data_IF_227848759445
#
_entry.id   IF_227848759445
#
_cell.length_a   1.000
_cell.length_b   1.000
_cell.length_c   1.000
_cell.angle_alpha   90.00
_cell.angle_beta   90.00
_cell.angle_gamma   90.00
#
_symmetry.space_group_name_H-M   'P 1'
#
loop_
_entity.id
_entity.type
_entity.pdbx_description
1 polymer ?
#
# COMPACT_ATOMS: atom_id res chain seq x y z
N UNK A 1 25.03 -13.08 -2.08
CA UNK A 1 25.52 -11.73 -2.05
C UNK A 1 24.69 -10.65 -1.11
N UNK A 2 25.04 -10.88 -0.07
CA UNK A 2 24.53 -9.61 0.59
C UNK A 2 24.81 -8.40 0.06
N UNK A 3 23.47 -8.09 -0.34
CA UNK A 3 23.39 -6.26 -0.94
C UNK A 3 23.90 -5.63 0.63
N UNK A 4 24.59 -4.71 -0.10
CA UNK A 4 25.07 -3.67 0.94
C UNK A 4 24.30 -2.75 1.64
N UNK A 5 23.20 -2.78 2.69
CA UNK A 5 22.54 -1.69 2.89
C UNK A 5 22.57 -0.23 2.97
N UNK A 6 22.89 0.35 1.98
CA UNK A 6 22.55 1.70 1.83
C UNK A 6 21.48 2.38 2.68
N UNK A 7 22.31 3.28 3.56
CA UNK A 7 21.22 3.79 4.32
C UNK A 7 20.61 4.75 3.40
N UNK A 8 19.20 5.03 3.87
CA UNK A 8 18.08 5.83 3.57
C UNK A 8 17.55 6.95 4.07
N UNK A 9 17.13 7.58 3.01
CA UNK A 9 16.40 8.92 3.95
C UNK A 9 16.00 8.53 5.32
N UNK A 10 16.05 9.21 6.35
CA UNK A 10 15.30 8.41 7.33
C UNK A 10 13.50 9.12 7.60
N UNK A 11 12.55 8.56 7.85
CA UNK A 11 11.33 8.35 7.74
C UNK A 11 10.79 9.15 8.71
N UNK A 12 9.94 10.73 8.35
CA UNK A 12 9.63 11.74 9.26
C UNK A 12 8.05 11.57 9.26
N UNK A 13 7.35 11.42 8.23
CA UNK A 13 5.97 11.65 7.74
C UNK A 13 5.65 10.18 7.74
N UNK A 14 4.11 9.42 7.76
CA UNK A 14 3.89 8.51 6.91
C UNK A 14 2.50 8.33 7.30
N UNK A 15 1.61 8.05 6.35
CA UNK A 15 -0.09 7.51 6.50
C UNK A 15 -0.07 5.95 5.98
N UNK A 16 -1.37 5.73 6.89
CA UNK A 16 -1.50 4.04 7.15
C UNK A 16 -2.94 4.43 6.54
N UNK A 17 -2.96 3.20 5.38
CA UNK A 17 -4.21 2.63 4.27
C UNK A 17 -4.00 1.64 4.76
N UNK A 18 -5.71 1.28 4.68
CA UNK A 18 -6.11 0.03 4.84
C UNK A 18 -7.46 -0.49 4.15
N UNK A 19 -7.89 -0.90 3.48
CA UNK A 19 -9.23 -1.89 2.99
C UNK A 19 -10.00 -2.51 3.55
N UNK A 20 -9.58 -3.40 4.90
CA UNK A 20 -10.33 -4.27 5.60
C UNK A 20 -10.92 -3.68 6.67
N UNK A 21 -12.00 -3.61 6.19
CA UNK A 21 -13.04 -3.15 7.73
C UNK A 21 -13.61 -3.79 8.20
N UNK A 22 -12.32 -4.28 9.26
CA UNK A 22 -12.90 -5.53 10.28
C UNK A 22 -12.23 -4.82 11.83
N UNK A 23 -12.95 -5.10 13.05
CA UNK A 23 -12.57 -4.48 14.07
C UNK A 23 -11.18 -5.27 13.96
N UNK A 24 -10.67 -6.10 13.99
CA UNK A 24 -9.18 -6.37 14.36
C UNK A 24 -8.47 -5.84 13.74
N UNK A 25 -8.42 -5.17 12.98
CA UNK A 25 -8.04 -3.77 11.84
C UNK A 25 -7.82 -2.79 12.80
N UNK A 26 -8.60 -2.28 13.20
CA UNK A 26 -8.34 -1.00 14.13
C UNK A 26 -8.08 -0.87 15.45
N UNK A 27 -7.31 -1.58 15.86
CA UNK A 27 -6.60 -2.45 16.54
C UNK A 27 -4.88 -2.19 16.04
N UNK A 28 -4.77 -2.89 15.17
CA UNK A 28 -3.47 -2.80 14.31
C UNK A 28 -2.86 -1.79 14.12
N UNK A 29 -3.70 -0.76 13.52
CA UNK A 29 -3.89 0.60 13.19
C UNK A 29 -3.53 1.23 14.10
N UNK A 30 -4.09 1.56 15.46
CA UNK A 30 -3.86 2.41 16.73
C UNK A 30 -2.17 2.00 17.09
N UNK A 31 -2.00 0.50 16.95
CA UNK A 31 -0.49 -0.03 17.78
C UNK A 31 0.57 0.21 16.43
N UNK A 32 0.56 0.63 15.40
CA UNK A 32 1.39 0.84 14.70
C UNK A 32 1.32 2.46 14.56
N UNK A 33 0.72 3.07 14.49
CA UNK A 33 0.42 4.59 14.95
C UNK A 33 1.21 4.71 15.90
N UNK A 34 0.84 4.37 17.10
CA UNK A 34 1.54 4.93 18.40
C UNK A 34 2.76 3.80 18.37
N UNK A 35 3.14 3.29 17.66
CA UNK A 35 4.54 2.99 17.77
C UNK A 35 5.41 3.61 16.73
N UNK A 36 5.18 4.30 15.69
CA UNK A 36 5.87 5.38 14.96
C UNK A 36 5.52 6.92 15.30
N UNK A 37 4.69 7.26 16.16
CA UNK A 37 4.70 8.32 17.13
C UNK A 37 5.84 8.55 18.18
N UNK A 38 5.62 7.15 18.84
CA UNK A 38 7.22 7.36 19.81
C UNK A 38 8.27 7.39 19.12
N UNK A 39 8.27 6.82 17.79
CA UNK A 39 9.64 7.17 17.08
C UNK A 39 10.12 8.56 16.31
N UNK A 40 9.01 9.40 16.97
CA UNK A 40 9.10 10.71 16.37
C UNK A 40 8.41 10.64 14.63
N UNK A 41 7.70 9.62 14.20
CA UNK A 41 6.78 10.02 12.83
C UNK A 41 6.15 10.76 12.97
N UNK A 42 5.57 12.03 11.56
CA UNK A 42 4.53 12.24 12.50
C UNK A 42 3.11 11.35 11.09
N UNK A 43 2.48 11.15 12.01
CA UNK A 43 1.28 9.56 11.44
C UNK A 43 0.19 10.14 11.22
N UNK A 44 -0.51 9.69 9.86
CA UNK A 44 -1.87 10.40 9.60
C UNK A 44 -2.69 8.90 8.85
N UNK A 45 -4.13 8.61 8.75
CA UNK A 45 -5.15 8.41 8.11
C UNK A 45 -5.31 8.96 6.81
N UNK A 46 -5.33 7.64 5.44
CA UNK A 46 -6.17 8.06 4.97
C UNK A 46 -7.63 7.93 4.60
N UNK A 47 -8.24 9.40 4.05
CA UNK A 47 -9.77 9.36 4.39
C UNK A 47 -10.54 8.58 4.63
N UNK A 48 -10.47 7.03 3.27
CA UNK A 48 -11.45 6.32 3.55
C UNK A 48 -10.96 5.15 4.69
N UNK A 49 -10.18 5.25 4.76
CA UNK A 49 -9.14 4.74 5.76
C UNK A 49 -9.92 4.68 7.39
N UNK A 50 -9.86 6.55 7.33
CA UNK A 50 -10.47 6.85 8.71
C UNK A 50 -11.86 6.89 8.74
N UNK A 51 -12.61 7.16 7.66
CA UNK A 51 -14.13 6.78 7.78
C UNK A 51 -14.63 5.15 8.08
N UNK A 52 -13.63 4.93 7.79
CA UNK A 52 -13.89 2.49 7.89
C UNK A 52 -13.62 2.48 9.53
N UNK A 53 -12.79 3.06 9.82
CA UNK A 53 -12.26 2.38 11.08
C UNK A 53 -12.58 3.65 12.47
N UNK A 54 -13.26 4.39 11.88
CA UNK A 54 -13.33 6.03 13.05
C UNK A 54 -12.19 6.05 14.34
N UNK A 55 -10.96 6.48 13.88
CA UNK A 55 -10.18 6.73 14.82
C UNK A 55 -9.53 8.46 14.55
N UNK A 56 -10.58 8.72 15.66
CA UNK A 56 -10.49 10.01 15.52
C UNK A 56 -8.87 11.12 15.98
N UNK A 57 -8.58 10.05 16.86
CA UNK A 57 -6.90 10.63 17.28
C UNK A 57 -6.11 10.85 16.21
N UNK A 58 -6.34 10.39 15.03
CA UNK A 58 -5.14 10.36 14.49
C UNK A 58 -5.87 11.00 12.96
N UNK A 59 -4.54 12.17 12.88
CA UNK A 59 -5.19 13.16 11.74
C UNK A 59 -5.46 12.48 10.51
N UNK A 60 -6.43 12.58 9.94
CA UNK A 60 -7.07 12.00 8.49
C UNK A 60 -6.62 13.12 7.40
N UNK A 61 -5.50 12.19 6.39
CA UNK A 61 -5.79 13.43 5.03
C UNK A 61 -6.20 12.62 3.79
N UNK A 62 -5.96 13.51 3.16
CA UNK A 62 -7.01 13.14 1.46
C UNK A 62 -5.47 12.91 0.66
N UNK A 63 -5.95 11.67 -0.21
CA UNK A 63 -4.79 11.71 -1.54
C UNK A 63 -3.56 12.39 -1.76
N UNK A 64 -4.44 13.76 -1.94
CA UNK A 64 -3.38 14.96 -2.82
C UNK A 64 -2.79 15.05 -1.67
N UNK A 65 -2.66 14.58 -0.24
CA UNK A 65 -1.64 15.26 0.84
C UNK A 65 -0.32 14.61 1.43
N UNK A 66 -1.49 13.43 0.65
CA UNK A 66 0.04 11.84 0.72
C UNK A 66 1.34 12.17 -0.45
N UNK A 67 1.45 13.41 -1.25
CA UNK A 67 2.52 13.31 -2.20
C UNK A 67 3.81 13.70 -1.49
N UNK A 68 3.75 14.52 -0.43
CA UNK A 68 4.83 15.08 0.38
C UNK A 68 5.56 14.39 1.46
N UNK A 69 4.73 13.12 1.86
CA UNK A 69 4.72 12.12 2.91
C UNK A 69 6.23 11.36 2.67
N UNK A 70 6.95 10.89 3.61
CA UNK A 70 7.67 9.95 3.37
C UNK A 70 7.60 8.63 2.84
N UNK A 71 6.45 8.30 3.33
CA UNK A 71 5.90 6.45 3.60
C UNK A 71 4.48 6.19 3.26
N UNK A 72 4.34 5.25 2.86
CA UNK A 72 2.93 4.61 2.95
C UNK A 72 2.47 3.45 3.48
N UNK A 73 1.80 2.70 4.46
CA UNK A 73 2.17 1.93 5.41
C UNK A 73 0.93 1.26 5.05
N UNK A 74 0.90 0.01 4.44
CA UNK A 74 -0.56 -0.85 4.09
C UNK A 74 -0.84 -1.76 4.86
N UNK A 75 -1.90 -1.69 5.70
CA UNK A 75 -2.67 -2.63 6.75
C UNK A 75 -3.25 -4.19 6.10
N UNK A 76 -2.29 -4.80 5.93
CA UNK A 76 -3.36 -6.25 5.26
C UNK A 76 -2.35 -7.35 4.80
N UNK A 77 -3.18 -7.88 3.73
CA UNK A 77 -2.83 -8.94 3.52
C UNK A 77 -1.60 -8.15 1.44
N UNK A 78 -1.33 -9.19 0.28
CA UNK A 78 -1.11 -9.00 -0.12
C UNK A 78 -1.97 -8.25 -1.66
N UNK A 79 -3.18 -8.49 -1.47
CA UNK A 79 -4.31 -7.97 -2.09
C UNK A 79 -4.52 -6.41 -1.55
N UNK A 80 -4.28 -6.27 -0.14
CA UNK A 80 -4.62 -4.91 0.09
C UNK A 80 -3.31 -4.26 -0.49
N UNK A 81 -1.95 -4.82 -0.52
CA UNK A 81 -0.58 -3.64 -1.09
C UNK A 81 -0.91 -3.97 -2.64
N UNK A 82 -1.32 -4.77 -3.48
CA UNK A 82 -2.20 -5.03 -4.86
C UNK A 82 -2.93 -3.51 -4.93
N UNK A 83 -3.66 -3.25 -4.46
CA UNK A 83 -4.68 -2.48 -4.33
C UNK A 83 -4.32 -1.11 -3.88
N UNK A 84 -3.44 -0.80 -3.38
CA UNK A 84 -3.10 0.37 -2.84
C UNK A 84 -1.55 0.68 -3.74
N UNK A 85 -0.52 0.02 -4.72
CA UNK A 85 -0.05 0.34 -5.32
C UNK A 85 -0.89 0.70 -6.63
N UNK A 86 -1.99 -0.22 -7.01
CA UNK A 86 -2.97 0.25 -8.26
C UNK A 86 -3.45 1.89 -8.25
N UNK A 87 -4.14 2.11 -7.01
CA UNK A 87 -4.46 2.93 -7.15
C UNK A 87 -3.54 4.76 -6.19
N UNK A 88 -2.26 4.41 -6.26
CA UNK A 88 -1.50 5.52 -5.61
C UNK A 88 -0.14 5.23 -5.93
N UNK A 89 0.37 4.52 -7.04
CA UNK A 89 0.78 4.45 -8.21
C UNK A 89 1.58 6.00 -8.69
N UNK A 90 1.02 7.06 -8.73
CA UNK A 90 0.77 8.30 -9.05
C UNK A 90 2.04 9.00 -8.32
N UNK A 91 1.77 8.54 -6.76
CA UNK A 91 2.10 9.96 -5.99
C UNK A 91 3.91 9.53 -5.78
N UNK A 92 4.37 8.12 -6.02
CA UNK A 92 5.88 8.01 -6.07
C UNK A 92 6.43 8.39 -4.76
N UNK A 93 5.72 7.52 -3.81
CA UNK A 93 5.94 7.51 -2.40
C UNK A 93 6.36 6.44 -2.35
N UNK A 94 7.19 5.63 -1.32
CA UNK A 94 7.54 4.15 -1.08
C UNK A 94 6.76 3.81 -0.05
N UNK A 95 6.03 2.18 -0.18
CA UNK A 95 4.92 1.27 0.31
C UNK A 95 5.54 0.59 1.10
N UNK A 96 5.32 0.49 2.41
CA UNK A 96 5.61 -0.59 3.08
C UNK A 96 4.20 -1.40 3.53
N UNK A 97 4.23 -2.70 3.48
CA UNK A 97 3.44 -3.36 3.39
C UNK A 97 3.62 -4.56 4.91
N UNK A 98 2.71 -4.24 5.86
CA UNK A 98 2.79 -4.85 7.46
C UNK A 98 1.33 -6.15 7.01
N UNK A 99 1.33 -7.16 7.37
CA UNK A 99 0.73 -8.42 6.93
C UNK A 99 0.15 -8.62 8.84
N UNK A 100 -0.68 -8.71 8.77
CA UNK A 100 -1.84 -9.18 9.80
C UNK A 100 -2.13 -10.62 9.85
N UNK A 101 -1.71 -11.35 9.31
CA UNK A 101 -2.12 -13.22 9.29
C UNK A 101 -0.59 -13.64 8.96
N UNK A 102 -0.81 -15.00 7.94
CA UNK A 102 0.18 -15.11 7.44
C UNK A 102 0.54 -14.69 6.25
N UNK A 103 1.99 -14.76 6.19
CA UNK A 103 3.38 -13.79 5.58
C UNK A 103 2.86 -14.00 3.82
N UNK A 104 2.63 -12.94 3.38
CA UNK A 104 2.70 -12.49 1.94
C UNK A 104 4.00 -12.55 1.00
N UNK A 105 3.85 -12.81 -0.41
CA UNK A 105 4.65 -12.45 -0.92
C UNK A 105 5.05 -10.66 -0.81
N UNK A 106 3.94 -10.12 -1.39
CA UNK A 106 4.09 -8.68 -1.04
C UNK A 106 3.88 -7.78 0.28
N UNK A 107 3.91 -8.08 1.53
CA UNK A 107 4.10 -7.70 2.75
C UNK A 107 5.40 -7.66 3.32
N UNK A 108 5.84 -6.83 3.73
CA UNK A 108 7.56 -6.87 4.34
C UNK A 108 7.56 -7.18 5.65
N UNK A 109 6.89 -6.85 6.61
CA UNK A 109 6.66 -6.71 7.81
C UNK A 109 5.76 -7.93 8.38
N UNK A 110 6.32 -8.81 9.55
CA UNK A 110 5.52 -9.43 10.15
C UNK A 110 4.93 -9.17 11.13
N UNK A 111 3.68 -9.30 11.78
CA UNK A 111 3.27 -8.85 13.32
C UNK A 111 4.65 -9.16 14.34
N UNK A 112 5.30 -10.48 14.23
CA UNK A 112 6.31 -10.76 15.32
C UNK A 112 7.54 -9.97 15.24
N UNK A 113 7.95 -9.23 14.51
CA UNK A 113 8.93 -8.72 14.13
C UNK A 113 8.65 -7.20 13.96
N UNK A 114 7.18 -6.44 14.11
CA UNK A 114 6.96 -5.21 13.65
C UNK A 114 7.87 -3.89 14.53
N UNK A 115 7.97 -4.34 15.51
CA UNK A 115 8.85 -3.51 16.69
C UNK A 115 10.24 -3.07 16.15
N UNK A 116 10.77 -3.97 15.67
CA UNK A 116 12.18 -4.08 15.25
C UNK A 116 11.99 -3.55 13.50
N UNK A 117 11.39 -3.99 13.05
CA UNK A 117 11.17 -3.59 11.40
C UNK A 117 10.97 -2.20 11.21
N UNK A 118 10.01 -1.76 12.27
CA UNK A 118 9.45 -0.04 12.01
C UNK A 118 10.79 0.53 12.84
N UNK A 119 11.70 0.19 13.95
CA UNK A 119 12.75 1.20 14.30
C UNK A 119 14.08 0.79 13.52
N UNK A 120 14.18 0.14 12.34
CA UNK A 120 15.04 -0.14 11.13
C UNK A 120 14.64 0.77 10.28
N UNK A 121 13.17 0.45 9.49
CA UNK A 121 12.81 1.53 8.54
C UNK A 121 12.82 3.08 8.90
N UNK A 122 12.23 3.57 9.97
CA UNK A 122 12.33 4.88 10.42
C UNK A 122 13.81 5.48 10.75
N UNK A 123 14.85 4.89 10.85
CA UNK A 123 16.38 5.51 10.21
C UNK A 123 16.74 5.27 9.70
N UNK A 124 16.13 4.64 8.46
CA UNK A 124 16.44 4.41 7.35
C UNK A 124 17.48 3.03 7.09
N UNK A 125 17.07 2.49 7.57
CA UNK A 125 17.68 0.94 7.14
C UNK A 125 16.98 0.26 6.58
N UNK A 126 16.28 0.42 5.49
CA UNK A 126 15.41 -0.42 4.59
C UNK A 126 16.32 0.07 3.38
N UNK A 127 15.93 -1.03 2.02
CA UNK A 127 16.29 -1.57 0.72
C UNK A 127 14.61 -0.61 -0.31
N UNK A 128 14.69 -0.11 -1.30
CA UNK A 128 13.60 0.06 -2.07
C UNK A 128 13.55 -1.17 -3.24
N UNK A 129 12.51 -1.50 -3.67
CA UNK A 129 12.31 -2.26 -4.75
C UNK A 129 11.09 -1.53 -5.76
N UNK A 130 11.96 -1.29 -6.96
CA UNK A 130 11.13 -0.64 -7.92
C UNK A 130 10.41 -1.96 -9.04
N UNK A 131 8.84 -1.73 -8.93
CA UNK A 131 7.95 -2.60 -9.61
C UNK A 131 7.45 -2.21 -10.53
N UNK A 132 7.45 -2.97 -11.78
CA UNK A 132 7.09 -2.38 -12.91
C UNK A 132 4.90 -2.81 -13.08
N UNK A 133 4.55 -1.58 -13.59
CA UNK A 133 3.06 -1.88 -13.80
C UNK A 133 2.72 -2.06 -15.13
N UNK A 134 1.71 -2.84 -15.46
CA UNK A 134 1.28 -3.27 -16.45
C UNK A 134 -0.25 -2.45 -16.91
N UNK A 135 0.28 -1.54 -17.98
CA UNK A 135 -1.16 -0.64 -18.38
C UNK A 135 -1.70 -1.72 -19.24
N UNK A 136 -2.98 -1.74 -18.80
CA UNK A 136 -4.18 -2.47 -19.69
C UNK A 136 -4.90 -1.60 -19.92
N UNK A 137 -5.14 -2.11 -20.99
CA UNK A 137 -6.31 -1.01 -22.32
C UNK A 137 -7.39 -2.18 -23.02
N UNK A 138 -8.45 -1.83 -22.81
CA UNK A 138 -9.42 -2.54 -23.49
C UNK A 138 -10.14 -1.81 -24.47
N UNK A 139 -9.59 -1.96 -25.76
CA UNK A 139 -10.84 -1.73 -26.74
C UNK A 139 -12.02 -2.40 -27.69
N UNK A 140 -12.69 -1.58 -28.16
CA UNK A 140 -13.98 -2.76 -29.12
C UNK A 140 -12.76 -2.34 -30.16
N UNK A 141 -13.12 -3.50 -30.95
CA UNK A 141 -12.96 -3.80 -32.23
C UNK A 141 -13.80 -2.94 -33.43
N UNK A 142 -13.07 -2.57 -34.59
CA UNK A 142 -13.56 -1.41 -35.29
C UNK A 142 -13.59 -1.87 -37.08
N UNK A 143 -14.33 -1.74 -37.86
CA UNK A 143 -14.18 -2.13 -39.36
C UNK A 143 -13.13 -0.95 -39.60
N UNK A 144 -12.63 -0.24 -39.30
CA UNK A 144 -11.45 0.70 -39.64
C UNK A 144 -10.09 0.94 -38.91
N UNK A 145 -10.13 -0.17 -38.20
CA UNK A 145 -8.78 -0.48 -37.17
C UNK A 145 -8.40 -0.19 -35.96
N UNK A 146 -9.08 1.00 -36.03
CA UNK A 146 -8.66 1.91 -34.67
C UNK A 146 -9.74 1.75 -33.68
N UNK A 147 -9.56 0.63 -32.97
CA UNK A 147 -10.99 0.44 -31.88
C UNK A 147 -11.54 1.45 -30.74
N UNK A 148 -12.51 1.68 -30.83
CA UNK A 148 -12.58 2.56 -29.36
C UNK A 148 -12.43 2.17 -27.76
N UNK A 149 -11.55 3.10 -27.48
CA UNK A 149 -11.31 2.24 -25.98
C UNK A 149 -12.18 2.40 -24.63
N UNK A 150 -12.53 0.99 -24.43
CA UNK A 150 -13.95 0.99 -23.85
C UNK A 150 -13.54 0.80 -21.84
N UNK A 151 -12.28 0.46 -21.57
CA UNK A 151 -11.52 0.55 -20.79
C UNK A 151 -10.07 0.57 -20.67
N UNK A 152 -9.61 0.84 -18.84
CA UNK A 152 -8.25 1.16 -19.12
C UNK A 152 -8.13 0.45 -17.73
N UNK A 153 -6.92 0.37 -17.08
CA UNK A 153 -6.62 -0.39 -15.23
C UNK A 153 -4.76 -0.91 -15.83
N UNK A 154 -4.71 -0.37 -14.32
CA UNK A 154 -3.12 -0.51 -13.86
C UNK A 154 -3.09 -2.07 -13.54
N UNK A 155 -2.48 -3.17 -13.32
CA UNK A 155 -2.49 -4.11 -12.71
C UNK A 155 -0.56 -4.14 -12.49
N UNK A 156 -0.34 -4.74 -11.40
CA UNK A 156 1.27 -5.08 -10.38
C UNK A 156 1.49 -6.65 -11.00
N UNK A 157 0.60 -7.44 -11.10
CA UNK A 157 1.23 -8.65 -11.09
C UNK A 157 0.39 -9.99 -12.91
N UNK A 158 -0.53 -9.19 -12.43
CA UNK A 158 -1.60 -10.06 -14.22
C UNK A 158 -2.76 -9.39 -14.45
N UNK A 159 -2.91 -9.74 -15.80
CA UNK A 159 -4.65 -9.74 -16.03
C UNK A 159 -5.08 -10.91 -16.62
N UNK A 160 -6.31 -10.79 -15.61
CA UNK A 160 -7.03 -12.29 -16.39
C UNK A 160 -7.98 -11.80 -17.23
N UNK A 161 -8.08 -12.62 -18.57
CA UNK A 161 -9.02 -12.56 -19.48
C UNK A 161 -10.26 -14.08 -19.73
N UNK A 162 -11.63 -13.92 -19.30
CA UNK A 162 -11.95 -14.71 -19.05
C UNK A 162 -13.35 -14.64 -20.20
N UNK A 163 -14.18 -15.58 -20.63
CA UNK A 163 -15.19 -15.19 -21.63
C UNK A 163 -16.38 -16.29 -20.35
N UNK A 164 -17.32 -15.59 -19.85
CA UNK A 164 -18.59 -15.53 -19.02
C UNK A 164 -18.61 -15.47 -17.69
N UNK A 165 -19.48 -15.85 -16.70
CA UNK A 165 -19.54 -15.60 -15.34
C UNK A 165 -18.42 -16.30 -14.83
N UNK A 166 -17.69 -15.39 -13.56
CA UNK A 166 -16.59 -15.60 -12.82
C UNK A 166 -17.25 -17.03 -11.56
N UNK A 167 -16.62 -18.11 -12.34
CA UNK A 167 -17.27 -19.13 -11.53
C UNK A 167 -15.84 -18.84 -10.57
N UNK A 168 -16.78 -18.67 -8.98
CA UNK A 168 -16.54 -18.65 -7.35
C UNK A 168 -15.59 -19.97 -7.26
N UNK A 169 -14.62 -20.12 -7.34
CA UNK A 169 -13.76 -21.19 -6.50
C UNK A 169 -13.70 -21.24 -5.25
#
# INVERSE_FOLDING_TARGET
MVASMVQQKPIKSAVIVSKVYKRPVSGAIRDIASKLTKLGVKVYLEANTSVGFNIPEIESITRRQMRDLDLIIVVGGDGSVLGAARTLVDLKVPVLGINRGHLGLLTDVNPDNLDESLKKVVKGYYSLEDRTMIDVRVSRDSEDGVGELIGQSLATNETVIHSGTMAHM
#
